data_IF_733968685638
#
_entry.id   IF_733968685638
#
_cell.length_a   1.000
_cell.length_b   1.000
_cell.length_c   1.000
_cell.angle_alpha   90.00
_cell.angle_beta   90.00
_cell.angle_gamma   90.00
#
_symmetry.space_group_name_H-M   'P 1'
#
loop_
_entity.id
_entity.type
_entity.pdbx_description
1 polymer ?
#
# COMPACT_ATOMS: atom_id res chain seq x y z
N UNK A 1 -4.32 -0.67 7.41
CA UNK A 1 -3.47 0.70 7.64
C UNK A 1 -4.89 1.70 7.45
N UNK A 2 -4.43 2.46 8.28
CA UNK A 2 -5.37 3.98 8.37
C UNK A 2 -5.30 4.96 6.42
N UNK A 3 -6.16 5.19 6.09
CA UNK A 3 -6.10 6.70 5.56
C UNK A 3 -5.14 7.39 5.58
N UNK A 4 -4.79 8.21 5.20
CA UNK A 4 -4.15 9.80 5.94
C UNK A 4 -5.59 10.23 5.99
N UNK A 5 -5.39 11.92 6.83
CA UNK A 5 -7.22 12.54 7.25
C UNK A 5 -7.33 13.35 6.07
N UNK A 6 -8.47 13.37 5.56
CA UNK A 6 -9.05 14.20 4.63
C UNK A 6 -8.92 13.20 3.55
N UNK A 7 -8.59 12.45 3.05
CA UNK A 7 -8.62 11.18 2.18
C UNK A 7 -10.08 9.53 2.73
N UNK A 8 -10.51 9.40 1.34
CA UNK A 8 -11.22 7.82 1.50
C UNK A 8 -10.05 6.67 1.38
N UNK A 9 -9.87 5.43 1.96
CA UNK A 9 -9.47 4.55 1.79
C UNK A 9 -10.06 4.02 0.15
N UNK A 10 -11.27 3.87 0.05
CA UNK A 10 -11.87 3.35 -1.02
C UNK A 10 -11.14 4.15 -2.47
N UNK A 11 -10.54 5.44 -2.58
CA UNK A 11 -10.24 5.97 -3.65
C UNK A 11 -8.80 5.00 -3.83
N UNK A 12 -7.87 5.18 -2.91
CA UNK A 12 -6.65 4.46 -2.73
C UNK A 12 -6.87 2.81 -3.45
N UNK A 13 -7.91 2.10 -2.73
CA UNK A 13 -7.86 1.03 -3.26
C UNK A 13 -8.38 0.72 -4.72
N UNK A 14 -9.20 1.89 -5.23
CA UNK A 14 -9.77 1.79 -6.37
C UNK A 14 -9.01 2.00 -7.38
N UNK A 15 -7.71 3.01 -7.15
CA UNK A 15 -6.81 3.47 -8.08
C UNK A 15 -5.93 2.06 -8.48
N UNK A 16 -5.37 1.50 -6.77
CA UNK A 16 -4.76 0.44 -7.38
C UNK A 16 -5.16 -0.79 -7.26
N UNK A 17 -6.53 -1.25 -7.76
CA UNK A 17 -6.88 -2.38 -8.17
C UNK A 17 -6.89 -1.94 -9.63
N UNK A 18 -8.05 -0.95 -10.02
CA UNK A 18 -8.06 -0.58 -11.67
C UNK A 18 -7.12 0.33 -12.54
N UNK A 19 -6.03 0.59 -11.86
CA UNK A 19 -4.77 1.06 -12.53
C UNK A 19 -3.84 -0.10 -12.34
N UNK A 20 -3.53 -0.84 -11.38
CA UNK A 20 -2.39 -1.49 -11.02
C UNK A 20 -2.57 -2.72 -11.09
N UNK A 21 -3.51 -3.29 -11.05
CA UNK A 21 -3.76 -4.71 -10.81
C UNK A 21 -3.64 -5.36 -9.81
N UNK A 22 -3.44 -4.28 -8.30
CA UNK A 22 -3.18 -4.62 -6.99
C UNK A 22 -4.67 -4.61 -6.26
N UNK A 23 -4.77 -5.97 -5.70
CA UNK A 23 -6.07 -5.95 -4.90
C UNK A 23 -5.79 -5.59 -3.63
N UNK A 24 -6.32 -4.50 -2.86
CA UNK A 24 -5.60 -4.94 -1.12
C UNK A 24 -7.54 -4.54 -0.95
N UNK A 25 -8.04 -5.21 0.58
CA UNK A 25 -9.23 -5.26 1.07
C UNK A 25 -9.60 -3.51 1.85
N UNK A 26 -10.72 -2.95 1.65
CA UNK A 26 -11.27 -2.30 2.46
C UNK A 26 -11.08 -2.77 4.09
N UNK A 27 -11.49 -1.84 4.80
CA UNK A 27 -12.41 -1.58 6.50
C UNK A 27 -13.82 -2.25 6.21
N UNK A 28 -14.00 -2.80 7.11
CA UNK A 28 -15.83 -3.53 7.29
C UNK A 28 -16.50 -2.17 8.40
N UNK A 29 -17.38 -2.42 8.20
CA UNK A 29 -18.64 -1.66 9.34
C UNK A 29 -17.99 -0.12 9.33
N UNK A 30 -17.94 0.37 10.98
CA UNK A 30 -17.09 1.56 11.07
C UNK A 30 -16.01 1.94 10.29
N UNK A 31 -15.46 0.82 10.34
CA UNK A 31 -14.00 1.43 9.64
C UNK A 31 -14.17 1.50 7.73
N UNK A 32 -15.19 1.36 7.01
CA UNK A 32 -15.12 1.16 5.77
C UNK A 32 -15.22 3.12 5.38
N UNK A 33 -14.02 3.19 4.51
CA UNK A 33 -13.40 4.26 3.90
C UNK A 33 -12.46 4.76 4.79
N UNK A 34 -11.88 4.23 6.27
CA UNK A 34 -10.74 4.62 7.12
C UNK A 34 -9.73 4.05 6.59
N UNK A 35 -10.21 3.09 6.66
CA UNK A 35 -8.70 2.09 6.69
C UNK A 35 -8.86 0.66 4.84
N UNK A 36 -7.15 0.45 4.64
CA UNK A 36 -7.46 -0.73 4.08
C UNK A 36 -6.36 -1.51 4.40
N UNK A 37 -6.54 -2.95 4.03
CA UNK A 37 -5.86 -4.17 4.38
C UNK A 37 -4.82 -4.75 3.45
N UNK A 38 -3.67 -4.46 3.58
CA UNK A 38 -2.51 -5.49 2.74
C UNK A 38 -2.16 -6.82 3.48
N UNK A 39 -3.04 -7.63 2.90
CA UNK A 39 -2.47 -9.28 2.54
C UNK A 39 -1.28 -9.37 2.64
N UNK A 40 -0.88 -10.32 3.35
CA UNK A 40 0.18 -10.56 3.01
C UNK A 40 0.88 -12.18 4.06
N UNK A 41 -0.17 -13.15 3.58
CA UNK A 41 -0.13 -14.28 4.22
C UNK A 41 -0.40 -15.91 2.92
N UNK A 42 0.13 -16.86 2.98
CA UNK A 42 -0.34 -17.90 2.06
C UNK A 42 0.92 -17.87 1.03
N UNK A 43 0.65 -17.93 -0.37
CA UNK A 43 1.64 -17.87 -1.75
C UNK A 43 1.65 -16.03 -1.75
N UNK A 44 2.59 -15.78 -1.17
CA UNK A 44 3.08 -14.19 -1.15
C UNK A 44 4.93 -14.51 -0.48
N UNK A 45 4.94 -13.22 -1.41
CA UNK A 45 6.83 -13.46 -1.14
C UNK A 45 6.72 -11.91 -0.90
N UNK A 46 8.34 -11.50 -0.87
CA UNK A 46 8.51 -9.98 -0.30
C UNK A 46 8.59 -9.30 -1.44
N UNK A 47 8.48 -9.70 -3.11
CA UNK A 47 8.49 -8.92 -4.07
C UNK A 47 6.81 -8.76 -3.99
N UNK A 48 5.63 -9.82 -4.09
CA UNK A 48 4.34 -9.02 -3.49
C UNK A 48 4.39 -8.06 -3.03
N UNK A 49 4.60 -8.00 -1.76
CA UNK A 49 4.84 -7.21 -1.06
C UNK A 49 5.61 -5.52 -1.70
N UNK A 50 6.48 -5.73 -2.35
CA UNK A 50 7.19 -4.19 -3.16
C UNK A 50 6.27 -3.98 -4.21
N UNK A 51 5.66 -5.04 -4.92
CA UNK A 51 4.63 -4.48 -6.10
C UNK A 51 2.59 -3.69 -5.14
N UNK A 52 2.90 -4.54 -4.15
CA UNK A 52 1.69 -3.62 -3.13
C UNK A 52 2.49 -2.16 -2.82
N UNK A 53 3.03 -2.00 -1.98
CA UNK A 53 3.78 -0.85 -1.61
C UNK A 53 3.85 0.21 -2.95
N UNK A 54 4.36 -0.37 -4.02
CA UNK A 54 4.90 0.38 -5.31
C UNK A 54 3.20 1.32 -5.51
N UNK A 55 2.59 0.21 -6.18
CA UNK A 55 1.19 0.37 -6.33
C UNK A 55 0.25 1.89 -5.04
N UNK A 56 0.51 1.61 -3.83
CA UNK A 56 0.21 2.58 -2.94
C UNK A 56 0.84 4.09 -3.07
N UNK A 57 2.16 4.04 -3.01
CA UNK A 57 3.04 5.35 -3.88
C UNK A 57 2.28 6.06 -4.67
N UNK A 58 2.24 5.14 -5.61
CA UNK A 58 1.72 5.83 -7.07
C UNK A 58 0.63 6.32 -6.76
N UNK A 59 -0.57 5.55 -6.00
CA UNK A 59 -2.08 6.24 -5.91
C UNK A 59 -1.78 6.97 -4.87
N UNK A 60 -1.06 7.30 -3.76
CA UNK A 60 -1.23 8.38 -3.34
C UNK A 60 -0.48 9.42 -3.84
N UNK A 61 0.36 9.24 -5.01
CA UNK A 61 0.63 10.50 -5.15
C UNK A 61 -0.49 10.72 -6.77
N UNK A 62 -0.71 10.30 -6.80
CA UNK A 62 -2.35 10.56 -8.09
C UNK A 62 -3.62 11.45 -7.52
N UNK A 63 -3.47 11.08 -5.95
CA UNK A 63 -4.44 11.64 -5.13
C UNK A 63 -3.57 12.62 -4.49
N UNK A 64 -2.52 13.09 -4.77
CA UNK A 64 -1.76 14.73 -4.50
C UNK A 64 -1.38 14.49 -2.74
N UNK A 65 -1.11 13.51 -2.49
CA UNK A 65 -0.76 13.08 -1.24
C UNK A 65 0.75 13.54 -1.16
N UNK A 66 1.26 15.01 0.15
CA UNK A 66 2.43 15.01 -0.23
C UNK A 66 3.55 13.87 0.42
N UNK A 67 4.05 13.09 0.14
CA UNK A 67 5.44 12.40 0.21
C UNK A 67 6.41 12.39 -0.48
N UNK A 68 7.30 12.00 0.04
CA UNK A 68 8.56 11.12 -0.48
C UNK A 68 8.53 10.18 -1.53
N UNK A 69 8.37 10.45 -3.07
CA UNK A 69 8.42 9.51 -4.34
C UNK A 69 9.57 8.23 -4.19
N UNK A 70 9.35 6.71 -3.63
CA UNK A 70 10.04 5.52 -3.36
C UNK A 70 10.37 5.51 -1.57
N UNK A 71 9.83 6.38 -0.95
CA UNK A 71 10.26 6.23 0.58
C UNK A 71 10.03 4.88 1.55
N UNK A 72 8.70 5.06 0.99
CA UNK A 72 8.29 3.22 1.25
C UNK A 72 9.24 2.17 0.76
N UNK A 73 9.58 1.92 -0.38
CA UNK A 73 10.02 1.02 -0.91
C UNK A 73 11.70 0.83 -0.54
N UNK A 74 12.52 1.89 -0.49
CA UNK A 74 13.26 2.09 0.14
C UNK A 74 13.17 1.71 1.71
N UNK A 75 12.36 1.91 2.28
CA UNK A 75 12.18 0.96 3.62
C UNK A 75 12.32 -0.30 3.46
N UNK A 76 11.21 -0.81 3.22
CA UNK A 76 10.37 -2.11 2.76
C UNK A 76 11.96 -2.97 2.30
N UNK A 77 13.07 -2.25 1.26
CA UNK A 77 14.10 -3.17 0.91
C UNK A 77 15.11 -2.87 1.86
N UNK A 78 15.41 -1.88 2.33
CA UNK A 78 16.17 -1.91 3.73
C UNK A 78 15.98 -2.88 4.96
N UNK A 79 14.85 -2.92 5.42
CA UNK A 79 14.06 -3.95 5.95
C UNK A 79 14.16 -5.26 5.91
N UNK A 80 14.02 -5.87 4.66
CA UNK A 80 14.15 -6.75 3.86
C UNK A 80 16.28 -7.49 3.80
N UNK A 81 16.63 -6.53 3.42
CA UNK A 81 18.38 -6.74 3.06
C UNK A 81 18.99 -6.83 4.58
N UNK A 82 18.62 -6.37 5.67
CA UNK A 82 18.84 -6.52 7.13
C UNK A 82 18.28 -7.80 7.91
N UNK A 83 17.16 -8.16 7.26
CA UNK A 83 16.56 -9.43 7.79
C UNK A 83 17.21 -10.89 7.17
N UNK A 84 17.85 -10.54 5.82
CA UNK A 84 18.27 -11.37 5.00
C UNK A 84 19.74 -11.19 5.86
N UNK A 85 20.30 -10.44 5.86
CA UNK A 85 21.52 -10.59 6.86
C UNK A 85 22.66 -9.89 5.77
N UNK A 86 22.13 -9.02 4.11
CA UNK A 86 23.05 -8.32 3.20
C UNK A 86 22.88 -6.68 4.08
#
# INVERSE_FOLDING_TARGET
VRAPEGMNAGDLIRIMNQRYGVIVAGGQDDLKGKIFRIGHVGYYDYFDLLVSISALEMALAELGYPFENGAGMAAAQGAYMEASGL
#
